data_IF_977714976051
#
_entry.id   IF_977714976051
#
_cell.length_a   1.000
_cell.length_b   1.000
_cell.length_c   1.000
_cell.angle_alpha   90.00
_cell.angle_beta   90.00
_cell.angle_gamma   90.00
#
_symmetry.space_group_name_H-M   'P 1'
#
loop_
_entity.id
_entity.type
_entity.pdbx_description
1 polymer ?
#
# COMPACT_ATOMS: atom_id res chain seq x y z
N UNK A 1 -8.51 -3.26 7.54
CA UNK A 1 -9.26 -2.65 6.89
C UNK A 1 -10.38 -1.63 7.81
N UNK A 2 -10.21 -0.34 7.99
CA UNK A 2 -11.16 0.37 8.83
C UNK A 2 -12.61 0.49 7.87
N UNK A 3 -13.61 -0.59 7.86
CA UNK A 3 -14.48 -0.13 7.11
C UNK A 3 -15.37 1.60 7.34
N UNK A 4 -14.89 2.03 8.58
CA UNK A 4 -15.22 3.30 8.26
C UNK A 4 -14.86 4.65 7.77
N UNK A 5 -13.41 4.01 7.43
CA UNK A 5 -12.49 4.94 6.74
C UNK A 5 -12.87 5.14 5.34
N UNK A 6 -13.34 3.24 4.90
CA UNK A 6 -13.68 3.21 3.42
C UNK A 6 -14.94 4.14 3.21
N UNK A 7 -15.74 3.69 3.93
CA UNK A 7 -17.18 4.56 3.82
C UNK A 7 -16.86 6.32 3.92
N UNK A 8 -15.89 6.25 4.46
CA UNK A 8 -15.89 8.42 4.26
C UNK A 8 -15.08 8.51 3.05
N UNK A 9 -14.02 7.99 2.09
CA UNK A 9 -13.49 8.06 1.35
C UNK A 9 -14.30 8.11 -0.05
N UNK A 10 -15.23 6.85 0.15
CA UNK A 10 -16.13 6.90 -0.96
C UNK A 10 -16.97 7.99 -0.76
N UNK A 11 -17.59 8.00 0.40
CA UNK A 11 -18.69 9.27 0.04
C UNK A 11 -18.25 10.76 -0.42
N UNK A 12 -17.20 11.08 -0.16
CA UNK A 12 -16.11 11.83 -0.31
C UNK A 12 -16.01 11.84 -1.80
N UNK A 13 -15.98 10.96 -2.82
CA UNK A 13 -15.79 10.11 -3.70
C UNK A 13 -17.08 11.14 -4.94
N UNK A 14 -18.20 10.03 -4.07
CA UNK A 14 -19.68 10.85 -4.26
C UNK A 14 -19.35 12.52 -4.42
N UNK A 15 -19.07 12.88 -3.75
CA UNK A 15 -19.52 14.59 -3.64
C UNK A 15 -18.79 15.17 -5.00
N UNK A 16 -17.37 14.68 -4.63
CA UNK A 16 -16.03 15.31 -5.73
C UNK A 16 -16.64 14.79 -7.50
N UNK A 17 -17.43 13.52 -7.55
CA UNK A 17 -18.01 13.46 -9.00
C UNK A 17 -19.57 13.53 -9.25
N UNK A 18 -20.10 14.14 -8.13
CA UNK A 18 -21.53 14.98 -8.20
C UNK A 18 -22.43 13.73 -8.61
N UNK A 19 -22.28 12.43 -8.32
CA UNK A 19 -22.79 10.95 -8.52
C UNK A 19 -24.61 11.19 -9.02
N UNK A 20 -24.74 11.68 -7.81
CA UNK A 20 -26.47 12.05 -7.74
C UNK A 20 -26.70 13.04 -9.06
N UNK A 21 -26.33 13.88 -9.70
CA UNK A 21 -26.56 14.82 -11.13
C UNK A 21 -25.78 14.80 -11.56
N UNK A 22 -26.10 13.06 -12.43
CA UNK A 22 -25.37 12.84 -13.47
C UNK A 22 -25.96 13.43 -15.32
N UNK A 23 -25.89 14.48 -15.63
CA UNK A 23 -26.52 14.87 -16.67
C UNK A 23 -27.05 13.83 -17.73
N UNK A 24 -25.51 13.51 -18.50
CA UNK A 24 -25.37 12.56 -19.27
C UNK A 24 -26.71 11.10 -19.47
N UNK A 25 -26.41 10.95 -18.40
CA UNK A 25 -27.00 9.48 -18.09
C UNK A 25 -29.14 9.69 -17.35
N UNK A 26 -29.22 10.63 -16.93
CA UNK A 26 -30.44 11.22 -17.08
C UNK A 26 -30.99 12.01 -18.66
N UNK A 27 -30.05 12.38 -19.32
CA UNK A 27 -30.42 12.73 -21.21
C UNK A 27 -30.37 11.42 -21.64
N UNK A 28 -29.47 9.99 -21.57
CA UNK A 28 -29.53 9.35 -22.53
C UNK A 28 -30.30 8.04 -22.21
N UNK A 29 -30.43 7.59 -20.78
CA UNK A 29 -31.05 6.78 -20.26
C UNK A 29 -32.40 6.30 -19.23
N UNK A 30 -33.26 5.44 -20.17
CA UNK A 30 -34.62 5.64 -19.32
C UNK A 30 -34.28 5.10 -18.21
N UNK A 31 -35.36 5.49 -16.92
CA UNK A 31 -35.30 5.36 -15.63
C UNK A 31 -34.91 4.03 -14.97
N UNK A 32 -35.71 2.98 -15.90
CA UNK A 32 -35.10 1.52 -15.78
C UNK A 32 -34.00 0.86 -16.51
N UNK A 33 -33.00 1.69 -17.49
CA UNK A 33 -32.59 0.80 -18.10
C UNK A 33 -31.97 -0.27 -17.41
N UNK A 34 -31.31 -1.42 -18.18
CA UNK A 34 -30.51 -2.53 -17.25
C UNK A 34 -29.81 -2.68 -18.55
N UNK A 35 -28.15 -2.78 -18.10
CA UNK A 35 -27.44 -2.81 -18.90
C UNK A 35 -26.41 -4.22 -18.07
N UNK A 36 -26.12 -5.14 -19.24
CA UNK A 36 -24.71 -5.83 -18.46
C UNK A 36 -23.12 -5.12 -18.88
N UNK A 37 -22.33 -5.35 -17.66
CA UNK A 37 -21.14 -4.31 -17.95
C UNK A 37 -20.01 -5.56 -17.33
N UNK A 38 -18.60 -5.74 -18.23
CA UNK A 38 -17.35 -6.28 -17.39
C UNK A 38 -15.94 -5.61 -17.31
N UNK A 39 -15.48 -5.66 -15.92
CA UNK A 39 -14.06 -5.07 -15.56
C UNK A 39 -12.78 -5.70 -15.94
N UNK A 40 -12.57 -5.14 -16.95
CA UNK A 40 -11.22 -5.52 -17.32
C UNK A 40 -10.10 -4.82 -17.63
N UNK A 41 -8.95 -5.66 -17.27
CA UNK A 41 -7.55 -5.18 -17.44
C UNK A 41 -6.90 -5.35 -18.81
N UNK A 42 -6.43 -4.04 -18.64
CA UNK A 42 -5.55 -3.62 -20.07
C UNK A 42 -4.14 -4.22 -20.24
N UNK A 43 -3.54 -4.62 -18.87
CA UNK A 43 -2.55 -4.72 -18.72
C UNK A 43 -1.90 -5.94 -18.29
N UNK A 44 -0.98 -6.80 -17.52
CA UNK A 44 -1.09 -7.45 -16.43
C UNK A 44 -0.92 -6.84 -15.10
N UNK A 45 -1.73 -7.43 -14.06
CA UNK A 45 -1.93 -6.59 -12.63
C UNK A 45 -1.31 -7.89 -11.93
N UNK A 46 -1.68 -7.30 -10.57
CA UNK A 46 -2.29 -7.90 -9.11
C UNK A 46 -2.82 -7.09 -8.55
N UNK A 47 -4.33 -7.83 -8.18
CA UNK A 47 -5.47 -7.27 -8.44
C UNK A 47 -5.72 -6.63 -6.62
N UNK A 48 -6.35 -5.46 -6.52
CA UNK A 48 -6.59 -5.09 -5.14
C UNK A 48 -7.83 -4.47 -5.19
N UNK A 49 -8.60 -4.36 -4.76
CA UNK A 49 -9.77 -3.14 -4.76
C UNK A 49 -11.13 -3.73 -4.75
N UNK A 50 -11.40 -5.08 -4.37
CA UNK A 50 -12.67 -6.19 -4.55
C UNK A 50 -13.74 -5.50 -3.56
N UNK A 51 -13.42 -5.36 -2.21
CA UNK A 51 -14.12 -4.69 -1.10
C UNK A 51 -15.06 -3.63 -1.26
N UNK A 52 -13.89 -2.83 -2.40
CA UNK A 52 -13.91 -1.38 -2.51
C UNK A 52 -15.16 -1.34 -3.64
N UNK A 53 -15.57 -2.30 -4.47
CA UNK A 53 -16.33 -2.44 -5.37
C UNK A 53 -17.77 -2.59 -4.89
N UNK A 54 -17.73 -3.67 -4.15
CA UNK A 54 -18.75 -4.00 -3.45
C UNK A 54 -19.66 -2.66 -2.45
N UNK A 55 -18.43 -2.16 -1.66
CA UNK A 55 -18.82 -0.84 -0.91
C UNK A 55 -19.47 0.30 -1.53
N UNK A 56 -18.98 0.50 -2.58
CA UNK A 56 -19.29 1.65 -3.73
C UNK A 56 -21.19 1.29 -3.94
N UNK A 57 -20.89 -0.23 -4.57
CA UNK A 57 -22.58 -0.41 -4.85
C UNK A 57 -23.17 -0.37 -3.33
N UNK A 58 -22.91 -0.62 -2.75
CA UNK A 58 -23.68 -1.09 -1.21
C UNK A 58 -23.86 0.68 -0.81
N UNK A 59 -23.17 1.34 -0.71
CA UNK A 59 -23.37 2.70 -0.45
C UNK A 59 -24.53 3.61 -1.46
N UNK A 60 -24.29 3.32 -2.49
CA UNK A 60 -25.46 4.23 -3.73
C UNK A 60 -26.60 3.34 -3.43
N UNK A 61 -26.92 2.47 -3.60
CA UNK A 61 -28.24 1.20 -3.22
C UNK A 61 -28.76 1.87 -1.91
N UNK A 62 -27.73 2.81 -0.46
CA UNK A 62 -28.43 3.20 0.44
C UNK A 62 -28.89 4.64 0.12
N UNK A 63 -28.85 4.90 -0.63
CA UNK A 63 -29.53 6.41 -0.98
C UNK A 63 -30.81 6.35 -1.65
N UNK A 64 -31.56 7.70 -1.72
CA UNK A 64 -32.96 7.89 -2.26
C UNK A 64 -32.84 7.71 -3.79
N UNK A 65 -32.06 7.94 -4.47
CA UNK A 65 -32.04 7.70 -6.03
C UNK A 65 -32.16 5.98 -6.35
N UNK A 66 -31.20 5.25 -5.68
CA UNK A 66 -30.91 3.96 -6.06
C UNK A 66 -31.35 2.96 -4.89
N UNK A 67 -32.00 3.76 -4.39
CA UNK A 67 -32.45 1.87 -2.78
C UNK A 67 -33.34 0.74 -3.93
N UNK A 68 -33.85 1.00 -5.32
CA UNK A 68 -34.88 0.09 -5.63
C UNK A 68 -34.02 -0.11 -6.71
N UNK A 69 -32.75 0.01 -7.10
CA UNK A 69 -31.85 -0.32 -8.15
C UNK A 69 -31.48 -1.33 -8.18
N UNK A 70 -31.74 -2.35 -8.65
CA UNK A 70 -31.03 -4.30 -8.93
C UNK A 70 -29.19 -3.71 -9.32
N UNK A 71 -28.52 -4.43 -8.76
CA UNK A 71 -27.42 -4.85 -9.21
C UNK A 71 -26.82 -6.07 -8.81
N UNK A 72 -26.57 -7.22 -9.77
CA UNK A 72 -25.64 -8.35 -9.44
C UNK A 72 -24.17 -8.26 -10.05
N UNK A 73 -23.30 -8.47 -9.63
CA UNK A 73 -22.12 -8.92 -9.37
C UNK A 73 -21.73 -10.19 -9.07
N UNK A 74 -20.44 -11.26 -9.97
CA UNK A 74 -19.56 -12.12 -10.07
C UNK A 74 -18.28 -11.59 -10.32
N UNK A 75 -17.73 -12.37 -9.57
CA UNK A 75 -15.88 -12.04 -9.73
C UNK A 75 -15.52 -13.16 -10.20
N UNK A 76 -14.48 -13.06 -10.80
CA UNK A 76 -13.52 -13.90 -11.48
C UNK A 76 -11.95 -15.00 -10.82
N UNK A 77 -11.63 -13.27 -9.85
CA UNK A 77 -10.68 -13.69 -8.74
C UNK A 77 -10.93 -12.69 -7.31
N UNK A 78 -10.18 -12.78 -6.27
CA UNK A 78 -9.29 -12.34 -5.14
C UNK A 78 -8.92 -11.21 -5.16
N UNK A 79 -9.01 -9.87 -4.05
CA UNK A 79 -7.73 -9.17 -4.23
C UNK A 79 -6.38 -10.47 -4.14
N UNK A 80 -5.14 -9.49 -4.32
CA UNK A 80 -3.76 -10.45 -4.50
C UNK A 80 -3.64 -11.52 -6.02
N UNK A 81 -4.63 -11.56 -6.23
CA UNK A 81 -4.71 -12.75 -7.95
C UNK A 81 -4.16 -12.24 -8.88
N UNK A 82 -3.74 -12.95 -9.94
CA UNK A 82 -2.76 -12.24 -10.61
C UNK A 82 -3.34 -12.38 -11.91
N UNK A 83 -3.81 -11.30 -13.45
CA UNK A 83 -4.67 -11.02 -13.78
C UNK A 83 -3.66 -10.73 -15.59
N UNK A 84 -3.95 -10.92 -16.23
CA UNK A 84 -3.05 -11.14 -17.39
C UNK A 84 -4.01 -9.87 -18.52
N UNK A 85 -3.44 -9.07 -19.08
CA UNK A 85 -3.93 -8.43 -20.41
C UNK A 85 -5.25 -8.80 -21.06
N UNK A 86 -6.21 -8.21 -20.75
CA UNK A 86 -7.57 -8.52 -21.50
C UNK A 86 -8.43 -9.37 -20.52
N UNK A 87 -8.15 -9.82 -19.58
CA UNK A 87 -8.79 -10.74 -18.59
C UNK A 87 -9.63 -9.63 -17.92
N UNK A 88 -10.89 -10.65 -17.56
CA UNK A 88 -12.07 -10.08 -16.78
C UNK A 88 -11.63 -10.29 -15.05
N UNK A 89 -11.96 -9.06 -14.62
CA UNK A 89 -11.84 -9.27 -12.98
C UNK A 89 -12.82 -9.57 -12.24
N UNK A 90 -13.91 -8.76 -13.35
CA UNK A 90 -15.53 -8.89 -12.44
C UNK A 90 -16.84 -8.83 -13.72
N UNK A 91 -17.62 -9.32 -13.96
CA UNK A 91 -18.97 -8.94 -14.82
C UNK A 91 -20.24 -8.65 -13.64
N UNK A 92 -21.17 -8.25 -14.46
CA UNK A 92 -22.48 -7.95 -13.37
C UNK A 92 -23.24 -7.59 -14.65
N UNK A 93 -24.29 -7.47 -13.99
CA UNK A 93 -26.04 -6.73 -14.95
C UNK A 93 -26.71 -6.14 -13.36
N UNK A 94 -27.26 -5.10 -14.18
CA UNK A 94 -28.07 -4.16 -13.00
C UNK A 94 -28.98 -2.96 -13.73
N UNK A 95 -29.21 -1.96 -13.08
CA UNK A 95 -29.55 -0.53 -13.29
C UNK A 95 -28.48 0.21 -14.08
N UNK A 96 -28.40 0.52 -15.07
CA UNK A 96 -27.59 1.28 -16.21
C UNK A 96 -27.05 2.82 -15.47
N UNK A 97 -27.77 3.04 -14.85
CA UNK A 97 -27.61 4.77 -13.87
C UNK A 97 -27.00 4.35 -12.68
N UNK A 98 -26.83 3.18 -12.28
CA UNK A 98 -26.23 3.09 -10.94
C UNK A 98 -25.08 2.42 -11.22
N UNK A 99 -24.66 1.98 -12.47
CA UNK A 99 -23.43 1.07 -12.82
C UNK A 99 -22.94 2.47 -13.24
N UNK A 100 -23.31 3.75 -14.19
CA UNK A 100 -22.64 4.33 -14.92
C UNK A 100 -22.05 5.49 -13.37
N UNK A 101 -23.03 5.76 -12.67
CA UNK A 101 -22.70 6.88 -11.56
C UNK A 101 -21.50 6.02 -10.34
N UNK A 102 -21.65 4.63 -10.83
CA UNK A 102 -20.27 4.01 -9.84
C UNK A 102 -19.16 3.88 -10.68
N UNK A 103 -19.13 3.92 -11.95
CA UNK A 103 -18.03 3.24 -12.88
C UNK A 103 -16.97 4.31 -12.56
N UNK A 104 -16.28 5.37 -12.49
CA UNK A 104 -15.54 5.98 -12.38
C UNK A 104 -14.67 6.02 -11.07
N UNK A 105 -15.39 6.23 -9.87
CA UNK A 105 -14.97 5.84 -8.39
C UNK A 105 -14.48 4.83 -8.38
N UNK A 106 -15.16 3.73 -8.83
CA UNK A 106 -14.88 1.94 -8.91
C UNK A 106 -13.39 1.78 -9.55
N UNK A 107 -13.23 2.41 -10.47
CA UNK A 107 -11.91 2.53 -11.70
C UNK A 107 -10.73 3.30 -10.88
N UNK A 108 -11.01 4.58 -10.56
CA UNK A 108 -10.14 5.53 -9.70
C UNK A 108 -9.52 4.63 -8.88
N UNK A 109 -10.50 3.98 -7.47
CA UNK A 109 -9.86 3.10 -7.10
C UNK A 109 -8.94 2.12 -6.83
N UNK A 110 -9.23 1.46 -7.89
CA UNK A 110 -8.57 -0.03 -8.15
C UNK A 110 -7.61 0.09 -9.04
N UNK A 111 -7.20 0.99 -9.83
CA UNK A 111 -6.16 1.31 -11.08
C UNK A 111 -5.27 1.68 -10.21
N UNK A 112 -5.67 2.53 -8.89
CA UNK A 112 -4.29 3.06 -8.03
C UNK A 112 -3.75 2.23 -7.07
N UNK A 113 -4.92 1.05 -6.69
CA UNK A 113 -4.36 0.25 -5.52
C UNK A 113 -3.62 -1.05 -6.21
N UNK A 114 -4.24 -1.54 -7.31
CA UNK A 114 -4.12 -2.32 -8.44
C UNK A 114 -2.21 -1.85 -8.91
N UNK A 115 -1.97 -0.96 -8.51
CA UNK A 115 -0.97 -0.55 -9.47
C UNK A 115 0.40 -0.52 -7.96
N UNK A 116 -0.13 -0.30 -7.26
CA UNK A 116 0.49 -0.52 -5.76
C UNK A 116 1.14 -1.71 -5.66
N UNK A 117 -0.60 -2.70 -5.42
CA UNK A 117 0.27 -3.95 -5.74
C UNK A 117 1.13 -4.89 -6.90
N UNK A 118 0.79 -4.45 -7.74
CA UNK A 118 1.20 -4.75 -8.64
C UNK A 118 2.92 -4.36 -8.89
N UNK A 119 3.02 -3.21 -8.60
CA UNK A 119 4.84 -2.67 -8.06
C UNK A 119 5.07 -3.51 -7.19
N UNK A 120 4.36 -3.73 -5.98
CA UNK A 120 5.19 -3.92 -4.92
C UNK A 120 5.84 -5.94 -5.20
N UNK A 121 4.57 -6.31 -5.95
CA UNK A 121 5.31 -7.48 -6.42
C UNK A 121 6.51 -7.75 -7.04
N UNK A 122 6.32 -6.78 -8.22
CA UNK A 122 7.55 -7.11 -9.23
C UNK A 122 9.22 -6.33 -8.38
N UNK A 123 8.66 -6.08 -7.04
CA UNK A 123 10.21 -5.77 -6.43
C UNK A 123 10.34 -7.09 -5.34
N UNK A 124 9.02 -7.85 -4.98
CA UNK A 124 9.30 -8.95 -4.67
C UNK A 124 9.68 -10.27 -5.41
N UNK A 125 9.39 -9.82 -6.29
CA UNK A 125 9.94 -11.30 -7.52
C UNK A 125 11.27 -10.51 -8.06
N UNK A 126 11.70 -9.65 -7.97
CA UNK A 126 13.11 -9.11 -8.29
C UNK A 126 13.79 -9.49 -7.24
N UNK A 127 13.78 -9.30 -5.99
CA UNK A 127 14.65 -9.07 -4.74
C UNK A 127 15.03 -11.08 -4.92
N UNK A 128 13.85 -12.18 -5.35
CA UNK A 128 13.99 -13.54 -5.43
C UNK A 128 14.25 -13.88 -4.02
N UNK A 129 14.40 -13.56 -2.90
CA UNK A 129 14.67 -13.87 -1.50
C UNK A 129 13.27 -13.89 -0.36
N UNK A 130 12.93 -15.09 -0.24
CA UNK A 130 11.68 -14.97 0.63
C UNK A 130 12.03 -14.27 2.23
N UNK A 131 13.51 -14.55 2.39
CA UNK A 131 13.68 -14.70 4.16
C UNK A 131 13.85 -12.78 4.32
N UNK A 132 13.86 -12.00 3.38
CA UNK A 132 13.77 -10.67 3.36
C UNK A 132 12.18 -9.98 2.37
N UNK A 133 11.78 -9.00 3.45
CA UNK A 133 10.40 -8.70 3.50
C UNK A 133 10.57 -7.61 3.18
N UNK A 134 9.84 -7.16 1.69
CA UNK A 134 9.53 -5.57 0.97
C UNK A 134 8.49 -5.05 2.47
N UNK A 135 8.81 -3.46 2.87
CA UNK A 135 7.95 -2.78 3.58
C UNK A 135 7.86 -1.95 2.65
N UNK A 136 6.33 -1.30 3.03
CA UNK A 136 6.23 0.25 2.72
C UNK A 136 7.00 1.19 3.94
N UNK A 137 6.33 2.72 3.41
CA UNK A 137 6.63 3.69 4.31
C UNK A 137 5.48 4.48 5.06
N UNK A 138 5.72 5.74 5.70
CA UNK A 138 4.78 7.00 5.53
C UNK A 138 4.17 7.87 4.70
N UNK A 139 5.32 7.67 3.33
CA UNK A 139 4.92 8.50 2.46
C UNK A 139 3.82 7.79 1.98
N UNK A 140 2.80 8.44 2.21
CA UNK A 140 1.68 7.73 1.49
C UNK A 140 0.92 9.19 1.20
N UNK A 141 -0.22 8.98 0.34
CA UNK A 141 -1.40 10.35 -0.02
C UNK A 141 -2.27 10.26 1.56
N UNK A 142 -2.54 11.50 1.57
CA UNK A 142 -2.95 11.93 3.05
C UNK A 142 -4.34 11.35 3.28
N UNK A 143 -5.18 10.75 4.04
CA UNK A 143 -6.14 9.97 4.06
C UNK A 143 -6.62 8.89 3.27
N UNK A 144 -5.35 8.16 2.93
CA UNK A 144 -5.56 6.98 1.94
C UNK A 144 -4.71 5.91 2.45
N UNK A 145 -3.64 6.01 3.27
CA UNK A 145 -3.03 5.31 3.38
C UNK A 145 -3.11 4.12 4.37
N UNK A 146 -4.21 3.80 4.73
CA UNK A 146 -4.88 2.34 5.34
C UNK A 146 -4.81 1.79 3.87
N UNK A 147 -5.41 2.30 3.03
CA UNK A 147 -5.49 1.53 1.73
C UNK A 147 -4.16 0.98 0.84
N UNK A 148 -3.83 2.25 0.36
CA UNK A 148 -2.41 1.69 -0.16
C UNK A 148 -1.48 0.79 1.17
N UNK A 149 -1.16 0.81 1.83
CA UNK A 149 -1.00 -0.21 3.00
C UNK A 149 -1.30 -1.40 2.53
N UNK A 150 -2.69 -1.66 2.59
CA UNK A 150 -3.34 -3.00 1.99
C UNK A 150 -2.85 -3.75 0.73
N UNK A 151 -2.71 -2.65 -0.07
CA UNK A 151 -2.16 -2.51 -1.46
C UNK A 151 -0.86 -3.36 -1.64
N UNK A 152 0.00 -2.87 -0.45
CA UNK A 152 1.42 -3.26 -0.94
C UNK A 152 1.35 -4.90 -0.09
N UNK A 153 0.27 -5.15 0.92
CA UNK A 153 0.38 -6.58 1.13
C UNK A 153 -0.53 -7.59 0.07
N UNK A 154 -1.44 -6.76 -0.95
CA UNK A 154 -1.69 -7.46 -1.63
C UNK A 154 -0.61 -7.99 -2.78
N UNK A 155 -0.02 -7.22 -2.76
CA UNK A 155 1.66 -7.44 -4.13
C UNK A 155 2.40 -8.41 -3.32
N UNK A 156 2.57 -8.61 -2.20
CA UNK A 156 3.17 -9.80 -1.27
C UNK A 156 4.26 -8.78 -0.69
N UNK A 157 4.42 -7.69 -0.09
CA UNK A 157 4.70 -6.65 0.94
C UNK A 157 4.23 -6.56 2.32
N UNK A 158 5.17 -6.19 3.16
CA UNK A 158 4.26 -5.91 4.71
C UNK A 158 4.44 -4.71 5.16
N UNK A 159 3.62 -4.69 6.00
CA UNK A 159 3.60 -2.87 6.17
C UNK A 159 4.84 -2.73 7.56
N UNK A 160 5.48 -1.57 7.34
CA UNK A 160 6.36 -0.98 8.25
C UNK A 160 5.08 -0.20 8.70
N UNK A 161 5.28 0.74 10.35
CA UNK A 161 4.41 1.80 11.41
C UNK A 161 3.42 2.31 10.53
N UNK A 162 2.35 1.93 10.73
CA UNK A 162 1.05 2.35 10.43
C UNK A 162 0.95 4.59 10.69
N UNK A 163 2.06 4.91 11.70
CA UNK A 163 1.35 6.00 12.51
C UNK A 163 2.67 6.30 13.22
N UNK A 164 2.55 7.06 14.19
CA UNK A 164 3.53 8.05 14.90
C UNK A 164 3.83 6.61 16.51
N UNK A 165 2.26 6.65 16.83
CA UNK A 165 2.41 5.59 17.90
C UNK A 165 2.26 4.55 17.98
N UNK A 166 2.42 3.74 16.94
CA UNK A 166 2.73 2.26 16.69
C UNK A 166 4.15 1.74 16.80
N UNK A 167 4.72 2.69 16.61
CA UNK A 167 6.59 1.92 16.86
C UNK A 167 7.50 3.13 17.48
N UNK A 168 8.17 3.56 17.71
CA UNK A 168 9.15 4.34 18.51
C UNK A 168 10.52 4.26 17.00
N UNK A 169 10.73 5.17 15.99
CA UNK A 169 11.71 5.23 15.07
C UNK A 169 12.12 6.39 15.59
N UNK A 170 13.64 6.70 15.91
CA UNK A 170 14.57 7.68 16.02
C UNK A 170 15.39 7.56 15.06
N UNK A 171 15.39 8.98 14.34
CA UNK A 171 15.96 9.84 13.10
C UNK A 171 16.64 10.71 13.12
N UNK A 172 17.38 10.64 11.88
CA UNK A 172 18.68 12.22 11.47
C UNK A 172 18.13 13.37 12.31
N UNK A 173 16.73 13.77 11.89
CA UNK A 173 16.29 14.59 12.68
C UNK A 173 16.12 14.85 14.21
N UNK A 174 15.69 13.48 14.74
CA UNK A 174 15.48 13.26 16.07
C UNK A 174 17.23 13.81 17.26
N UNK A 175 17.72 12.87 16.23
CA UNK A 175 19.45 12.56 16.86
C UNK A 175 19.36 14.24 17.06
N UNK A 176 19.08 15.46 15.38
CA UNK A 176 20.24 16.53 15.48
C UNK A 176 19.01 17.99 16.25
N UNK A 177 18.25 17.30 17.21
CA UNK A 177 17.31 18.56 17.48
C UNK A 177 17.37 17.87 19.24
N UNK A 178 17.97 16.60 19.66
CA UNK A 178 18.49 16.47 20.84
C UNK A 178 19.39 16.80 21.45
N UNK A 179 19.26 16.85 22.98
CA UNK A 179 20.30 17.05 23.76
C UNK A 179 21.21 15.35 24.18
N UNK A 180 20.19 14.48 23.61
CA UNK A 180 20.42 13.51 23.68
C UNK A 180 21.24 12.17 23.19
N UNK A 181 22.23 11.71 23.15
CA UNK A 181 23.12 10.70 22.59
C UNK A 181 22.22 9.53 21.90
N UNK A 182 22.21 9.00 20.99
CA UNK A 182 22.17 7.78 20.20
C UNK A 182 21.45 6.66 21.56
N UNK A 183 22.50 6.14 22.30
CA UNK A 183 22.46 5.10 23.64
C UNK A 183 21.24 5.70 24.26
N UNK A 184 21.28 6.94 24.82
CA UNK A 184 20.44 7.58 25.85
C UNK A 184 19.09 7.33 25.25
N UNK A 185 18.72 7.77 23.82
CA UNK A 185 17.55 7.86 23.22
C UNK A 185 16.80 6.11 23.00
N UNK A 186 17.50 5.34 22.71
CA UNK A 186 17.60 3.89 22.93
C UNK A 186 16.67 3.38 24.71
N UNK A 187 17.57 3.49 25.18
CA UNK A 187 17.44 3.44 26.33
C UNK A 187 16.61 4.10 27.22
N UNK A 188 16.25 5.10 27.15
CA UNK A 188 14.70 6.17 27.17
C UNK A 188 13.58 5.64 27.11
N UNK A 189 14.06 5.34 25.57
CA UNK A 189 12.45 4.59 24.33
C UNK A 189 12.04 3.59 25.26
N UNK A 190 13.44 2.61 25.49
CA UNK A 190 12.95 1.31 25.77
C UNK A 190 12.40 1.42 28.03
N UNK A 191 13.02 1.88 28.37
CA UNK A 191 12.43 2.09 29.40
C UNK A 191 10.88 2.69 29.46
N UNK A 192 10.52 3.56 28.87
CA UNK A 192 9.45 4.34 29.03
C UNK A 192 8.03 3.71 27.77
N UNK A 193 8.64 3.09 26.90
CA UNK A 193 7.20 2.46 25.98
C UNK A 193 7.92 0.90 26.02
N UNK A 194 7.65 0.33 27.02
CA UNK A 194 8.54 -0.90 27.03
C UNK A 194 7.98 -1.63 25.97
N UNK A 195 6.23 -1.85 25.66
CA UNK A 195 5.56 -2.53 24.63
C UNK A 195 5.63 -1.62 23.56
N UNK A 196 6.57 -1.47 23.04
CA UNK A 196 6.64 -0.52 21.73
C UNK A 196 8.14 -0.97 21.15
N UNK A 197 8.32 -1.34 20.32
CA UNK A 197 9.84 -1.81 19.79
C UNK A 197 10.43 -0.57 19.45
N UNK A 198 11.72 -0.40 19.72
CA UNK A 198 12.47 0.63 19.34
C UNK A 198 13.59 0.76 18.09
N UNK A 199 13.22 1.85 16.84
CA UNK A 199 13.81 1.34 15.73
C UNK A 199 14.83 2.30 15.69
N UNK A 200 16.08 2.48 15.15
CA UNK A 200 16.89 3.73 15.05
C UNK A 200 17.69 4.03 13.84
N UNK A 201 17.51 4.71 12.92
CA UNK A 201 17.88 4.97 11.68
C UNK A 201 19.89 5.47 11.94
N UNK A 202 20.07 4.79 10.87
CA UNK A 202 21.66 5.12 10.78
C UNK A 202 22.11 5.32 9.35
N UNK A 203 22.34 6.27 8.62
CA UNK A 203 23.29 6.48 7.98
C UNK A 203 25.34 6.70 8.10
N UNK A 204 25.65 6.39 9.21
CA UNK A 204 27.04 6.35 9.28
C UNK A 204 27.27 5.13 10.22
N UNK A 205 28.44 4.44 9.95
CA UNK A 205 28.90 2.93 10.49
C UNK A 205 29.08 3.23 12.23
N UNK A 206 29.74 4.34 12.31
CA UNK A 206 29.69 4.52 13.95
C UNK A 206 28.46 4.75 14.72
N UNK A 207 27.70 5.60 13.66
CA UNK A 207 25.90 5.64 14.36
C UNK A 207 25.88 4.01 14.91
N UNK A 208 25.83 2.91 13.93
CA UNK A 208 25.11 1.90 14.11
C UNK A 208 26.32 1.41 15.48
N UNK A 209 27.76 1.49 15.59
CA UNK A 209 28.39 1.38 17.13
C UNK A 209 27.84 1.70 18.27
N UNK A 210 27.51 2.82 17.89
CA UNK A 210 26.79 3.67 19.18
C UNK A 210 25.12 2.58 19.30
N UNK A 211 24.51 2.81 18.36
CA UNK A 211 23.24 1.84 18.78
C UNK A 211 23.36 0.90 19.35
N UNK A 212 24.55 0.13 19.06
CA UNK A 212 24.84 -1.48 19.58
C UNK A 212 24.71 -1.67 20.93
N UNK A 213 25.35 -0.28 21.32
CA UNK A 213 25.55 -0.50 23.16
C UNK A 213 24.21 -0.57 24.00
N UNK A 214 23.26 -0.32 22.78
CA UNK A 214 22.09 -0.13 23.79
C UNK A 214 21.00 -1.24 23.34
N UNK A 215 21.23 -1.96 22.58
CA UNK A 215 20.40 -3.26 21.61
C UNK A 215 19.03 -2.86 21.34
N UNK A 216 18.87 -2.26 20.50
CA UNK A 216 17.48 -2.11 19.99
C UNK A 216 17.19 -3.02 19.32
N UNK A 217 15.59 -3.02 19.32
CA UNK A 217 14.66 -3.68 17.88
C UNK A 217 15.47 -4.09 16.92
N UNK A 218 15.19 -2.96 15.99
CA UNK A 218 15.57 -2.49 14.48
C UNK A 218 16.41 -1.99 14.51
N UNK A 219 17.57 -1.42 13.72
CA UNK A 219 18.22 -0.64 13.15
C UNK A 219 18.08 -1.03 11.41
N UNK A 220 17.93 0.54 11.04
CA UNK A 220 17.73 1.25 9.64
C UNK A 220 18.84 1.66 9.46
N UNK A 221 19.42 0.65 7.66
CA UNK A 221 20.51 0.96 7.11
C UNK A 221 20.33 2.54 6.26
N UNK A 222 20.33 3.49 6.40
CA UNK A 222 19.64 4.39 5.28
C UNK A 222 20.56 4.85 4.97
N UNK A 223 20.39 4.92 3.39
CA UNK A 223 21.44 5.46 2.21
C UNK A 223 22.64 5.19 2.18
N UNK A 224 22.95 4.06 3.00
CA UNK A 224 24.76 3.25 3.30
C UNK A 224 25.39 3.03 1.84
N UNK A 225 26.75 3.64 1.44
CA UNK A 225 27.55 3.29 0.87
C UNK A 225 27.27 1.70 1.11
N UNK A 226 27.74 0.82 -0.04
CA UNK A 226 28.40 -0.65 -0.33
C UNK A 226 28.79 -1.52 0.78
N UNK A 227 30.15 -0.64 1.01
CA UNK A 227 31.16 -1.08 1.39
C UNK A 227 30.74 -0.98 3.19
N UNK A 228 30.11 0.19 3.59
CA UNK A 228 29.69 0.69 5.40
C UNK A 228 28.49 -0.51 5.67
N UNK A 229 27.55 -0.24 4.38
CA UNK A 229 26.57 -1.43 4.58
C UNK A 229 26.54 -2.84 4.78
N UNK A 230 28.21 -3.39 4.30
CA UNK A 230 28.42 -4.85 4.37
C UNK A 230 28.90 -5.19 5.99
N UNK A 231 29.71 -3.79 6.21
CA UNK A 231 30.41 -3.86 7.46
C UNK A 231 29.31 -3.89 8.91
N UNK A 232 28.38 -2.80 8.67
CA UNK A 232 27.07 -2.73 9.39
C UNK A 232 26.84 -3.76 9.80
N UNK A 233 26.17 -4.99 8.89
CA UNK A 233 25.32 -6.18 8.71
C UNK A 233 26.01 -6.62 9.75
N UNK A 234 27.72 -6.87 9.37
CA UNK A 234 28.39 -8.21 10.36
C UNK A 234 28.37 -7.84 11.42
N UNK A 235 28.95 -6.88 12.01
CA UNK A 235 29.14 -6.06 13.34
C UNK A 235 27.50 -6.06 14.13
N UNK A 236 26.46 -5.87 13.33
CA UNK A 236 24.95 -6.27 13.93
C UNK A 236 25.20 -7.49 14.52
N UNK A 237 25.37 -8.68 12.99
CA UNK A 237 24.67 -9.76 13.50
C UNK A 237 26.23 -10.31 14.32
N UNK A 238 27.17 -10.04 14.42
CA UNK A 238 27.97 -10.68 15.47
C UNK A 238 27.78 -10.22 17.02
N UNK A 239 27.09 -8.95 16.91
CA UNK A 239 26.67 -8.27 18.68
C UNK A 239 25.28 -8.68 19.12
N UNK A 240 24.35 -9.08 17.82
CA UNK A 240 23.40 -9.58 18.47
C UNK A 240 21.94 -9.50 17.35
N UNK A 241 22.30 -11.18 16.91
CA UNK A 241 21.43 -11.76 15.62
C UNK A 241 20.40 -11.52 15.42
N UNK A 242 19.71 -11.23 16.88
CA UNK A 242 17.78 -10.90 17.03
C UNK A 242 17.74 -9.72 16.33
N UNK A 243 18.74 -8.64 16.43
CA UNK A 243 18.03 -7.03 15.86
C UNK A 243 17.96 -7.38 14.82
N UNK A 244 16.93 -7.04 14.11
CA UNK A 244 16.21 -6.51 12.84
C UNK A 244 17.00 -5.32 12.52
N UNK A 245 17.38 -6.15 11.28
CA UNK A 245 18.02 -5.38 9.76
C UNK A 245 16.85 -4.85 9.19
N UNK A 246 16.90 -3.59 9.01
CA UNK A 246 16.23 -3.00 7.86
C UNK A 246 17.27 -1.82 6.83
N UNK A 247 17.23 -1.84 5.76
CA UNK A 247 18.00 -1.38 4.39
C UNK A 247 16.52 -0.13 4.02
N UNK A 248 17.23 0.97 3.81
CA UNK A 248 16.28 1.92 3.37
C UNK A 248 16.91 3.01 2.51
N UNK A 249 16.58 4.17 1.18
CA UNK A 249 16.95 5.03 0.61
C UNK A 249 16.83 4.58 -0.91
N UNK A 250 16.90 5.20 -2.05
CA UNK A 250 17.29 5.34 -3.00
C UNK A 250 17.48 3.69 -3.85
N UNK A 251 16.61 2.88 -3.14
CA UNK A 251 16.04 1.19 -3.85
C UNK A 251 15.64 1.60 -4.70
N UNK A 252 15.08 0.77 -5.50
CA UNK A 252 14.07 0.80 -6.98
C UNK A 252 14.75 -0.68 -8.07
N UNK A 253 13.56 -0.92 -9.05
CA UNK A 253 13.98 -2.34 -9.73
C UNK A 253 14.98 -2.37 -10.31
N UNK A 254 15.98 -1.75 -10.62
CA UNK A 254 17.40 -2.36 -11.26
C UNK A 254 18.18 -2.44 -9.90
N UNK A 255 18.00 -1.98 -8.85
CA UNK A 255 19.31 -2.30 -7.56
C UNK A 255 18.89 -3.22 -7.15
N UNK A 256 17.23 -3.51 -6.58
CA UNK A 256 16.92 -4.24 -5.31
C UNK A 256 17.83 -5.88 -5.39
N UNK A 257 17.96 -6.27 -7.18
CA UNK A 257 19.07 -7.38 -6.44
C UNK A 257 20.26 -7.56 -5.82
N UNK A 258 20.78 -6.48 -5.44
CA UNK A 258 21.91 -6.24 -5.40
C UNK A 258 21.86 -6.42 -3.24
N UNK A 259 20.55 -6.15 -2.97
CA UNK A 259 20.62 -7.00 -1.68
C UNK A 259 19.86 -7.90 -1.11
N UNK A 260 19.86 -9.37 -2.46
CA UNK A 260 19.22 -10.67 -1.99
C UNK A 260 20.30 -11.37 -1.19
N UNK A 261 21.22 -11.15 -1.47
CA UNK A 261 22.35 -12.29 -0.58
C UNK A 261 22.92 -11.49 0.78
N UNK A 262 22.36 -10.28 0.94
CA UNK A 262 22.76 -9.84 2.64
C UNK A 262 21.66 -10.35 3.23
N UNK A 263 22.58 -10.17 4.74
CA UNK A 263 21.67 -11.02 5.69
C UNK A 263 21.29 -10.23 6.54
N UNK A 264 20.01 -9.75 6.06
CA UNK A 264 19.45 -8.08 6.74
C UNK A 264 17.57 -9.28 6.28
N UNK A 265 17.00 -8.30 7.09
CA UNK A 265 15.23 -9.11 7.32
C UNK A 265 14.50 -7.82 6.40
N UNK A 266 14.73 -6.88 6.44
CA UNK A 266 13.84 -6.10 5.36
C UNK A 266 14.53 -5.04 4.61
N UNK A 267 13.96 -4.87 3.70
CA UNK A 267 13.89 -3.19 2.68
C UNK A 267 12.80 -2.49 2.79
N UNK A 268 12.40 -1.43 3.11
CA UNK A 268 11.71 -0.33 2.74
C UNK A 268 11.69 0.47 2.00
N UNK A 269 10.74 0.79 0.95
CA UNK A 269 10.44 1.37 -0.40
C UNK A 269 9.55 2.21 -0.24
N UNK A 270 9.60 3.63 -0.51
CA UNK A 270 8.78 4.69 -0.48
C UNK A 270 8.40 4.81 -1.75
N UNK A 271 8.73 4.19 -2.65
CA UNK A 271 8.26 4.61 -3.86
C UNK A 271 6.97 3.90 -4.28
N UNK A 272 6.61 2.56 -3.31
CA UNK A 272 5.74 1.92 -3.40
C UNK A 272 4.37 3.02 -2.91
N UNK A 273 4.56 4.27 -2.35
CA UNK A 273 3.42 4.76 -2.05
C UNK A 273 3.59 5.96 -2.71
N UNK A 274 4.61 6.64 -2.60
CA UNK A 274 4.46 8.43 -3.41
C UNK A 274 5.02 8.59 -4.87
N UNK A 275 4.87 7.07 -5.57
CA UNK A 275 5.39 7.36 -6.75
C UNK A 275 4.74 6.10 -8.27
N UNK A 276 3.42 6.11 -7.46
CA UNK A 276 2.70 5.48 -8.12
C UNK A 276 2.37 5.31 -9.18
N UNK A 277 2.46 4.43 -10.49
CA UNK A 277 1.85 4.41 -11.68
C UNK A 277 0.68 3.70 -11.47
N UNK A 278 -0.81 4.00 -11.79
CA UNK A 278 -2.14 3.64 -11.95
C UNK A 278 -1.86 2.63 -12.62
N UNK A 279 -2.68 1.62 -12.93
CA UNK A 279 -2.93 0.46 -13.91
C UNK A 279 -3.80 0.57 -14.55
N UNK A 280 -4.04 0.25 -15.82
CA UNK A 280 -5.41 0.21 -16.97
C UNK A 280 -6.30 -0.90 -16.84
N UNK A 281 -7.17 -0.21 -16.16
CA UNK A 281 -8.60 -1.21 -16.16
C UNK A 281 -9.33 -0.35 -16.79
N UNK A 282 -10.79 -0.95 -16.86
CA UNK A 282 -12.00 -0.49 -17.83
C UNK A 282 -12.66 -1.10 -17.43
N UNK A 283 -14.37 -0.62 -17.54
CA UNK A 283 -15.32 -1.03 -17.42
C UNK A 283 -16.21 -1.13 -19.19
N UNK A 284 -16.49 -2.00 -19.13
CA UNK A 284 -17.24 -2.10 -20.46
C UNK A 284 -18.28 -2.94 -20.62
N UNK A 285 -19.12 -1.73 -21.40
CA UNK A 285 -20.94 -2.65 -21.73
C UNK A 285 -20.93 -3.59 -22.38
N UNK A 286 -21.37 -4.46 -21.74
CA UNK A 286 -21.77 -5.91 -22.74
C UNK A 286 -22.81 -5.58 -23.54
N UNK A 287 -23.00 -5.33 -24.76
CA UNK A 287 -24.22 -5.40 -25.90
C UNK A 287 -24.65 -7.09 -25.90
N UNK A 288 -26.36 -7.28 -25.96
CA UNK A 288 -26.65 -8.50 -26.07
C UNK A 288 -26.21 -9.06 -27.05
#
# INVERSE_FOLDING_TARGET
MSQQNLAKLISLAFTEDRVFNDKTSDLCLAKNSQTSFAIKTREPIIFCGKEIILEVFKQLKQTKKFKNSSINIEFFGNDKDSFKSGETIAQGKGCARLIFASERIILNFIQHLSGISTTTNQFVRALNNPKISILDTRKTLPGYRFLQKYAVICGGGKNHRHNLSSQILIKDNHLASSEKNINELISSSKKKYQNLKTEIECDQYFQVLEALKSNPDIIMLDNMNRKNLIKSIKEIRRANSKIIIEISGGINLENIKNYRDLDIDYISIGSLTHSIRAVDIGLDILHP
#
